data_IF_634051152495
#
_entry.id   IF_634051152495
#
_cell.length_a   1.000
_cell.length_b   1.000
_cell.length_c   1.000
_cell.angle_alpha   90.00
_cell.angle_beta   90.00
_cell.angle_gamma   90.00
#
_symmetry.space_group_name_H-M   'P 1'
#
loop_
_entity.id
_entity.type
_entity.pdbx_description
1 polymer ?
#
# COMPACT_ATOMS: atom_id res chain seq x y z
N UNK A 1 -2.95 13.61 15.88
CA UNK A 1 -3.36 13.78 14.71
C UNK A 1 -4.42 15.06 14.48
N UNK A 2 -4.89 15.17 13.48
CA UNK A 2 -5.65 16.55 13.10
C UNK A 2 -6.89 17.02 13.78
N UNK A 3 -7.25 17.21 15.02
CA UNK A 3 -8.16 17.08 15.78
C UNK A 3 -9.87 17.23 15.27
N UNK A 4 -9.54 18.27 13.97
CA UNK A 4 -11.41 18.56 12.88
C UNK A 4 -11.29 17.90 12.15
N UNK A 5 -10.53 16.38 11.79
CA UNK A 5 -10.73 15.22 10.53
C UNK A 5 -11.84 15.00 10.44
N UNK A 6 -12.91 14.43 11.32
CA UNK A 6 -13.88 13.94 10.66
C UNK A 6 -14.80 14.82 10.52
N UNK A 7 -14.37 16.80 11.07
CA UNK A 7 -15.20 17.36 10.27
C UNK A 7 -15.20 17.96 8.55
N UNK A 8 -13.96 17.91 8.75
CA UNK A 8 -12.62 18.21 7.08
C UNK A 8 -13.69 17.13 6.06
N UNK A 9 -13.62 15.71 6.51
CA UNK A 9 -14.18 14.75 5.81
C UNK A 9 -15.92 14.96 5.17
N UNK A 10 -16.08 15.55 6.39
CA UNK A 10 -17.68 15.63 5.87
C UNK A 10 -17.95 16.94 5.00
N UNK A 11 -17.18 17.82 5.21
CA UNK A 11 -17.05 18.98 4.04
C UNK A 11 -16.62 18.56 2.78
N UNK A 12 -15.31 17.80 2.86
CA UNK A 12 -15.09 17.19 1.44
C UNK A 12 -16.41 16.33 1.03
N UNK A 13 -16.91 15.53 1.20
CA UNK A 13 -18.49 14.46 1.04
C UNK A 13 -19.51 15.50 0.61
N UNK A 14 -19.46 16.32 1.52
CA UNK A 14 -20.93 17.07 0.90
C UNK A 14 -20.63 18.14 -0.39
N UNK A 15 -19.29 18.16 -0.97
CA UNK A 15 -18.71 18.85 -1.89
C UNK A 15 -18.74 17.62 -3.33
N UNK A 16 -19.26 16.88 -2.86
CA UNK A 16 -18.79 15.36 -3.60
C UNK A 16 -17.08 15.22 -4.54
N UNK A 17 -16.47 15.32 -3.18
CA UNK A 17 -14.92 15.26 -3.25
C UNK A 17 -14.71 14.34 -2.49
N UNK A 18 -13.85 12.57 -2.95
CA UNK A 18 -13.20 11.73 -2.34
C UNK A 18 -12.15 12.15 -1.58
N UNK A 19 -11.66 11.49 -0.47
CA UNK A 19 -11.28 11.43 0.56
C UNK A 19 -9.97 10.31 0.81
N UNK A 20 -9.33 10.59 0.29
CA UNK A 20 -7.82 9.62 0.76
C UNK A 20 -6.97 9.64 2.35
N UNK A 21 -7.52 9.54 2.98
CA UNK A 21 -6.58 9.27 4.49
C UNK A 21 -5.27 8.14 4.69
N UNK A 22 -4.30 8.87 5.12
CA UNK A 22 -3.01 8.00 5.15
C UNK A 22 -3.10 7.81 6.79
N UNK A 23 -2.44 6.74 7.57
CA UNK A 23 -2.09 6.76 8.66
C UNK A 23 -0.81 5.97 9.01
N UNK A 24 0.05 6.28 10.08
CA UNK A 24 1.02 5.49 10.45
C UNK A 24 0.44 4.13 11.18
N UNK A 25 -0.50 3.64 11.69
CA UNK A 25 -0.83 2.97 12.46
C UNK A 25 -0.65 3.52 13.93
N UNK A 26 -0.40 4.66 14.50
CA UNK A 26 0.06 5.48 15.82
C UNK A 26 -1.12 5.84 16.91
N UNK A 27 -2.39 5.53 16.51
CA UNK A 27 -3.81 6.71 17.17
C UNK A 27 -5.03 5.52 17.08
N UNK A 28 -4.84 4.54 17.87
CA UNK A 28 -6.50 3.50 17.69
C UNK A 28 -7.09 4.25 17.29
N UNK A 29 -7.58 5.25 18.87
CA UNK A 29 -8.97 5.76 19.41
C UNK A 29 -9.22 6.66 18.46
N UNK A 30 -7.97 7.69 17.38
CA UNK A 30 -8.90 8.49 16.95
C UNK A 30 -8.79 8.03 15.19
N UNK A 31 -8.50 6.59 15.07
CA UNK A 31 -8.59 5.64 14.02
C UNK A 31 -10.31 4.78 14.45
N UNK A 32 -11.25 4.58 15.49
CA UNK A 32 -11.94 3.92 15.69
C UNK A 32 -12.92 5.41 15.64
N UNK A 33 -12.37 6.68 16.10
CA UNK A 33 -13.68 7.62 15.70
C UNK A 33 -13.56 8.00 14.74
N UNK A 34 -12.99 8.10 13.71
CA UNK A 34 -12.65 8.25 12.16
C UNK A 34 -14.03 7.76 11.16
N UNK A 35 -14.71 8.97 10.88
CA UNK A 35 -15.73 8.35 9.87
C UNK A 35 -15.42 7.85 8.15
N UNK A 36 -16.42 7.62 7.86
CA UNK A 36 -16.18 6.82 6.72
C UNK A 36 -15.42 7.74 5.27
N UNK A 37 -14.47 7.11 5.17
CA UNK A 37 -13.11 7.73 3.89
C UNK A 37 -13.62 7.38 2.80
N UNK A 38 -13.12 7.57 1.73
CA UNK A 38 -13.38 7.06 0.45
C UNK A 38 -12.61 5.81 -0.08
N UNK A 39 -11.00 6.00 0.50
CA UNK A 39 -10.11 5.12 0.70
C UNK A 39 -8.98 5.45 2.07
N UNK A 40 -9.07 4.41 3.28
CA UNK A 40 -8.29 4.53 4.35
C UNK A 40 -6.73 3.98 3.75
N UNK A 41 -6.00 4.31 4.03
CA UNK A 41 -4.25 3.67 4.02
C UNK A 41 -3.73 3.81 5.36
N UNK A 42 -3.30 2.06 5.52
CA UNK A 42 -2.37 1.93 6.43
C UNK A 42 -1.15 1.90 6.07
N UNK A 43 -0.04 2.71 6.72
CA UNK A 43 1.42 2.67 5.95
C UNK A 43 1.82 1.51 7.21
N UNK A 44 2.01 0.27 6.49
CA UNK A 44 3.14 -1.23 7.29
C UNK A 44 4.67 -0.86 6.37
N UNK A 45 5.50 -0.17 7.32
CA UNK A 45 6.77 0.01 6.88
C UNK A 45 7.70 -1.55 6.87
N UNK A 46 7.34 -1.85 8.28
CA UNK A 46 8.04 -3.67 8.66
C UNK A 46 6.54 -4.90 8.96
N UNK A 47 6.89 -5.66 8.82
CA UNK A 47 6.38 -6.88 9.38
C UNK A 47 6.24 -7.45 10.56
N UNK A 48 7.78 -7.05 11.60
CA UNK A 48 7.73 -7.17 12.98
C UNK A 48 7.94 -5.75 13.85
N UNK A 49 8.29 -5.94 14.61
CA UNK A 49 8.64 -4.85 15.75
C UNK A 49 9.91 -4.09 15.78
N UNK A 50 10.98 -5.04 15.83
CA UNK A 50 12.31 -4.88 15.81
C UNK A 50 12.32 -4.02 14.37
N UNK A 51 12.09 -4.59 12.77
CA UNK A 51 12.26 -4.12 12.09
C UNK A 51 11.39 -2.22 11.77
N UNK A 52 10.26 -2.52 12.66
CA UNK A 52 9.58 -1.22 12.43
C UNK A 52 9.98 -0.23 13.56
N UNK A 53 10.37 -0.86 14.39
CA UNK A 53 11.70 0.36 15.35
C UNK A 53 12.79 0.47 14.47
N UNK A 54 13.51 0.54 13.88
CA UNK A 54 14.54 0.94 13.17
C UNK A 54 14.70 1.66 11.84
N UNK A 55 13.16 0.98 11.36
CA UNK A 55 12.94 2.11 10.31
C UNK A 55 11.71 3.21 10.49
N UNK A 56 10.63 2.48 11.31
CA UNK A 56 9.35 3.96 11.57
C UNK A 56 9.96 4.26 12.83
N UNK A 57 11.31 4.33 13.38
CA UNK A 57 11.49 5.22 14.14
C UNK A 57 10.57 5.94 15.24
N UNK A 58 9.42 5.46 15.92
CA UNK A 58 8.31 5.44 16.66
C UNK A 58 8.43 6.31 17.55
N UNK A 59 7.69 6.78 17.94
CA UNK A 59 7.48 7.87 18.99
C UNK A 59 6.81 7.44 20.25
N UNK A 60 6.11 6.18 20.23
CA UNK A 60 5.53 5.60 21.19
C UNK A 60 6.04 4.04 21.71
N UNK A 61 6.31 3.44 22.78
CA UNK A 61 6.66 2.71 23.43
C UNK A 61 6.31 1.35 22.92
N UNK A 62 4.90 1.45 22.93
CA UNK A 62 3.62 0.34 22.96
C UNK A 62 3.09 0.46 21.43
N UNK A 63 4.26 0.85 20.23
CA UNK A 63 3.95 0.99 19.28
C UNK A 63 3.19 0.12 18.46
N UNK A 64 4.12 -0.73 18.36
CA UNK A 64 3.51 -2.22 17.91
C UNK A 64 2.15 -2.89 18.05
N UNK A 65 1.48 -2.65 19.40
CA UNK A 65 0.52 -3.08 20.09
C UNK A 65 -0.32 -1.92 19.45
N UNK A 66 -0.14 -0.51 19.18
CA UNK A 66 -1.15 0.10 18.54
C UNK A 66 -1.32 0.00 16.93
N UNK A 67 -0.07 -0.31 16.20
CA UNK A 67 -0.01 -0.68 14.86
C UNK A 67 -1.28 -1.81 14.88
N UNK A 68 -0.90 -2.60 15.64
CA UNK A 68 -1.96 -4.62 15.71
C UNK A 68 -3.27 -3.52 15.98
N UNK A 69 -3.76 -2.86 17.44
CA UNK A 69 -5.14 -2.49 17.18
C UNK A 69 -5.35 -1.76 15.58
N UNK A 70 -4.75 -0.46 15.67
CA UNK A 70 -5.28 0.13 14.07
C UNK A 70 -5.37 -1.22 12.80
N UNK A 71 -4.70 -2.57 12.73
CA UNK A 71 -5.09 -3.35 11.57
C UNK A 71 -6.37 -3.95 12.15
N UNK A 72 -6.76 -4.13 13.42
CA UNK A 72 -8.27 -4.55 13.69
C UNK A 72 -8.97 -3.97 13.42
N UNK A 73 -8.94 -2.35 13.96
CA UNK A 73 -9.89 -1.17 13.50
C UNK A 73 -10.24 -1.58 12.13
N UNK A 74 -9.03 -1.24 11.20
CA UNK A 74 -9.08 -1.03 9.81
C UNK A 74 -10.13 -2.05 9.30
N UNK A 75 -9.59 -3.49 9.80
CA UNK A 75 -10.79 -4.78 9.19
C UNK A 75 -12.24 -4.57 8.99
N UNK A 76 -13.01 -3.83 9.90
CA UNK A 76 -13.97 -3.29 10.49
C UNK A 76 -14.34 -2.13 9.56
N UNK A 77 -14.03 -1.50 8.94
CA UNK A 77 -14.20 -0.30 8.03
C UNK A 77 -15.11 -0.62 7.15
N UNK A 78 -15.93 0.38 6.39
CA UNK A 78 -16.79 -0.19 5.37
C UNK A 78 -15.99 0.10 4.13
N UNK A 79 -15.77 1.80 4.11
CA UNK A 79 -14.48 1.82 3.09
C UNK A 79 -13.50 0.94 2.53
N UNK A 80 -13.25 1.56 1.35
CA UNK A 80 -11.53 0.66 0.51
C UNK A 80 -11.07 0.83 1.80
N UNK A 81 -9.74 0.00 1.70
CA UNK A 81 -8.68 -0.63 2.89
C UNK A 81 -7.38 -0.76 2.28
N UNK A 82 -6.75 -0.12 2.71
CA UNK A 82 -5.49 -0.58 1.95
C UNK A 82 -4.28 -0.80 2.98
N UNK A 83 -3.30 -1.14 2.96
CA UNK A 83 -2.27 -1.74 3.42
C UNK A 83 -1.08 -1.07 2.13
N UNK A 84 -0.74 0.20 2.88
CA UNK A 84 0.68 0.61 1.52
C UNK A 84 2.08 0.36 2.54
N UNK A 85 2.75 -0.74 1.33
CA UNK A 85 4.02 -0.99 1.82
C UNK A 85 5.23 -0.17 1.11
N UNK A 86 5.86 0.26 2.09
CA UNK A 86 7.20 0.99 1.41
C UNK A 86 8.19 0.31 0.95
N UNK A 87 8.89 -0.28 -0.06
CA UNK A 87 9.57 -0.84 -0.02
C UNK A 87 11.24 -0.69 -0.36
N UNK A 88 12.19 -0.75 0.56
CA UNK A 88 13.25 -0.35 0.27
C UNK A 88 14.25 -1.30 0.42
N UNK A 89 14.88 -0.97 -0.42
CA UNK A 89 16.01 -2.24 -0.53
C UNK A 89 17.44 -2.31 0.09
N UNK A 90 17.78 -4.25 0.48
CA UNK A 90 18.93 -3.95 1.39
C UNK A 90 18.25 -3.81 2.85
N UNK A 91 16.62 -2.87 3.15
CA UNK A 91 15.92 -2.88 4.29
C UNK A 91 15.35 -3.98 4.56
N UNK A 92 14.03 -3.63 4.04
CA UNK A 92 12.76 -4.35 3.87
C UNK A 92 12.55 -4.95 2.86
N UNK A 93 13.50 -5.46 1.83
CA UNK A 93 13.19 -6.18 0.65
C UNK A 93 14.11 -7.84 1.16
N UNK A 94 13.63 -8.85 -0.25
CA UNK A 94 14.50 -10.06 0.08
C UNK A 94 15.77 -9.57 -0.85
N UNK A 95 16.73 -9.65 -0.40
CA UNK A 95 18.11 -10.06 -1.41
C UNK A 95 17.90 -11.06 -1.81
N UNK A 96 18.76 -11.66 -3.10
CA UNK A 96 19.46 -12.75 -3.97
C UNK A 96 20.60 -13.22 -3.03
N UNK A 97 20.85 -12.77 -2.04
CA UNK A 97 22.08 -13.36 -1.41
C UNK A 97 21.77 -15.14 -1.25
N UNK A 98 22.64 -16.09 -1.38
CA UNK A 98 22.03 -17.44 -0.75
C UNK A 98 22.94 -18.18 0.27
N UNK A 99 23.04 -17.09 1.16
CA UNK A 99 23.51 -17.51 1.97
C UNK A 99 22.15 -17.74 3.28
N UNK A 100 22.66 -18.94 4.50
CA UNK A 100 21.33 -19.39 4.90
C UNK A 100 20.89 -18.30 6.48
N UNK A 101 21.64 -17.32 6.38
CA UNK A 101 21.30 -16.10 7.49
C UNK A 101 20.22 -14.86 6.26
N UNK A 102 20.50 -14.83 5.45
CA UNK A 102 19.51 -13.90 4.59
C UNK A 102 18.19 -14.90 4.65
N UNK A 103 18.68 -15.88 3.63
CA UNK A 103 16.96 -16.35 3.31
C UNK A 103 16.20 -16.62 4.74
N UNK A 104 16.56 -16.89 5.90
CA UNK A 104 15.69 -17.09 7.25
C UNK A 104 15.20 -15.50 7.87
N UNK A 105 16.14 -14.34 7.03
CA UNK A 105 15.84 -13.11 7.26
C UNK A 105 14.72 -12.96 5.99
N UNK A 106 14.60 -13.04 4.87
CA UNK A 106 13.73 -12.95 4.03
C UNK A 106 12.25 -13.69 4.45
N UNK A 107 12.34 -14.56 4.70
CA UNK A 107 11.39 -15.38 5.49
C UNK A 107 10.48 -15.32 6.27
N UNK A 108 11.49 -14.75 7.71
CA UNK A 108 10.76 -13.14 8.59
C UNK A 108 10.07 -12.10 7.80
N UNK A 109 10.59 -11.50 6.98
CA UNK A 109 10.25 -10.17 6.62
C UNK A 109 8.98 -10.72 5.75
N UNK A 110 8.75 -11.94 5.10
CA UNK A 110 7.47 -12.31 4.26
C UNK A 110 6.38 -12.20 5.23
N UNK A 111 6.66 -13.13 5.80
CA UNK A 111 5.72 -13.99 6.65
C UNK A 111 5.07 -13.14 8.00
N UNK A 112 5.91 -11.85 8.59
CA UNK A 112 5.80 -10.94 9.20
C UNK A 112 4.68 -10.05 8.55
N UNK A 113 4.65 -9.73 7.17
CA UNK A 113 4.14 -8.72 6.21
C UNK A 113 2.48 -10.17 5.91
N UNK A 114 3.13 -11.22 5.23
CA UNK A 114 1.60 -11.85 5.33
C UNK A 114 0.72 -12.49 6.80
N UNK A 115 1.74 -12.15 7.81
CA UNK A 115 0.55 -12.64 8.76
C UNK A 115 0.05 -11.35 9.35
N UNK A 116 0.68 -9.80 9.23
CA UNK A 116 -0.30 -8.70 9.26
C UNK A 116 -1.33 -8.24 8.01
N UNK A 117 -1.65 -9.14 6.88
CA UNK A 117 -2.06 -8.87 5.93
C UNK A 117 -3.47 -10.28 6.43
N UNK A 118 -3.14 -11.40 6.79
CA UNK A 118 -4.18 -12.15 7.61
C UNK A 118 -4.61 -11.73 8.11
N UNK A 119 -4.15 -10.35 8.93
CA UNK A 119 -5.05 -10.00 10.08
C UNK A 119 -6.22 -8.87 9.82
N UNK A 120 -5.26 -8.03 9.30
CA UNK A 120 -6.42 -7.14 8.85
C UNK A 120 -7.20 -7.35 7.72
N UNK A 121 -7.12 -8.38 6.61
CA UNK A 121 -7.67 -8.69 5.24
C UNK A 121 -7.95 -7.29 4.31
N UNK A 122 -7.16 -6.08 4.53
CA UNK A 122 -7.05 -5.26 3.69
C UNK A 122 -7.58 -5.59 1.91
N UNK A 123 -8.90 -4.94 1.58
CA UNK A 123 -9.04 -4.45 0.14
C UNK A 123 -8.17 -4.68 -0.90
N UNK A 124 -6.79 -3.92 -0.45
CA UNK A 124 -6.05 -3.93 -1.38
C UNK A 124 -4.45 -3.73 -0.46
N UNK A 125 -3.32 -4.04 -1.40
CA UNK A 125 -1.68 -3.80 -0.75
C UNK A 125 -1.14 -3.73 -1.70
N UNK A 126 -0.57 -2.33 -1.50
CA UNK A 126 0.05 -1.15 -2.44
C UNK A 126 1.73 -1.44 -1.91
N UNK A 127 2.23 -1.96 -2.77
CA UNK A 127 3.59 -1.88 -2.66
C UNK A 127 4.18 -1.08 -3.53
N UNK A 128 4.95 -0.07 -3.10
CA UNK A 128 5.74 1.20 -3.64
C UNK A 128 7.30 1.06 -3.49
N UNK A 129 7.95 1.41 -4.25
CA UNK A 129 9.33 1.49 -3.96
C UNK A 129 9.92 2.58 -3.44
N UNK A 130 11.07 2.93 -2.59
CA UNK A 130 11.52 4.31 -2.24
C UNK A 130 12.02 5.19 -3.49
N UNK A 131 11.14 6.11 -3.19
CA UNK A 131 11.93 7.43 -4.02
C UNK A 131 13.23 8.21 -3.23
N UNK A 132 14.50 8.47 -4.05
CA UNK A 132 15.06 9.18 -3.38
C UNK A 132 14.80 10.41 -3.67
N UNK A 133 14.57 11.57 -2.38
CA UNK A 133 14.63 12.76 -2.42
C UNK A 133 15.72 13.48 -2.25
N UNK A 134 16.96 13.17 -2.22
CA UNK A 134 18.20 14.03 -2.42
C UNK A 134 18.69 14.46 -1.87
N UNK A 135 18.18 14.39 -0.63
CA UNK A 135 18.79 14.71 0.93
C UNK A 135 19.27 13.60 1.83
N UNK A 136 20.41 13.93 1.91
CA UNK A 136 21.53 12.67 2.34
C UNK A 136 21.85 13.03 4.03
N UNK A 137 21.97 13.84 4.66
CA UNK A 137 22.35 14.03 5.94
C UNK A 137 22.02 13.45 6.76
N UNK A 138 20.58 12.95 7.26
CA UNK A 138 19.82 12.61 8.73
C UNK A 138 18.99 11.14 8.02
N UNK A 139 18.56 10.27 6.73
CA UNK A 139 17.72 9.55 6.06
C UNK A 139 18.73 8.04 6.35
N UNK A 140 20.35 8.39 6.58
CA UNK A 140 20.73 6.89 5.64
C UNK A 140 20.26 6.35 4.98
N UNK A 141 19.82 6.87 3.74
CA UNK A 141 19.30 6.40 2.52
C UNK A 141 19.93 6.81 1.16
N UNK A 142 19.90 5.78 0.46
CA UNK A 142 20.83 6.54 -0.70
C UNK A 142 19.78 5.40 -2.26
N UNK A 143 20.95 6.09 -3.29
CA UNK A 143 20.81 5.82 -4.65
C UNK A 143 20.61 4.09 -4.49
N UNK A 144 21.24 3.16 -3.91
CA UNK A 144 21.50 2.07 -3.46
C UNK A 144 20.02 1.56 -2.95
N UNK A 145 19.00 2.01 -2.25
CA UNK A 145 18.20 1.54 -1.59
C UNK A 145 16.83 2.09 -2.11
N UNK A 146 16.86 2.05 -3.63
CA UNK A 146 16.00 2.61 -4.37
C UNK A 146 15.77 1.18 -5.26
N UNK A 147 14.63 0.32 -5.17
CA UNK A 147 14.26 -0.62 -5.61
C UNK A 147 13.83 -0.62 -7.61
N UNK A 148 14.38 -1.35 -7.70
CA UNK A 148 13.65 -0.98 -9.41
C UNK A 148 12.31 -1.53 -9.11
N UNK A 149 11.47 -1.66 -10.59
CA UNK A 149 10.42 -1.99 -10.77
C UNK A 149 10.49 -3.61 -10.44
N UNK A 150 11.29 -4.19 -11.55
CA UNK A 150 11.60 -5.64 -10.62
C UNK A 150 11.73 -6.06 -9.66
N UNK A 151 12.15 -5.52 -8.73
CA UNK A 151 12.11 -6.07 -7.65
C UNK A 151 10.54 -5.71 -6.68
N UNK A 152 10.28 -4.79 -6.98
CA UNK A 152 8.89 -4.79 -6.54
C UNK A 152 7.98 -5.67 -7.13
N UNK A 153 8.34 -5.96 -8.31
CA UNK A 153 6.96 -6.81 -8.81
C UNK A 153 7.82 -8.57 -8.03
N UNK A 154 9.14 -8.86 -8.30
CA UNK A 154 9.74 -10.26 -7.15
C UNK A 154 8.92 -9.78 -6.11
N UNK A 155 9.08 -9.22 -5.29
CA UNK A 155 8.35 -9.16 -4.02
C UNK A 155 6.99 -9.32 -3.68
N UNK A 156 6.34 -8.90 -4.53
CA UNK A 156 4.83 -8.68 -4.93
C UNK A 156 4.20 -10.41 -4.99
N UNK A 157 4.99 -11.26 -5.94
CA UNK A 157 5.12 -12.17 -6.37
C UNK A 157 5.20 -13.37 -5.23
N UNK A 158 6.28 -13.07 -4.20
CA UNK A 158 6.56 -13.67 -3.24
C UNK A 158 5.49 -13.87 -1.71
N UNK A 159 4.95 -12.29 -1.89
CA UNK A 159 4.12 -12.01 -1.54
C UNK A 159 2.64 -12.94 -1.47
N UNK A 160 2.35 -13.00 -2.64
CA UNK A 160 1.31 -13.39 -3.06
C UNK A 160 1.17 -15.08 -2.63
N UNK A 161 2.20 -15.95 -2.98
CA UNK A 161 2.27 -17.11 -2.85
C UNK A 161 2.13 -17.52 -1.18
N UNK A 162 2.32 -16.46 -0.73
CA UNK A 162 1.79 -17.31 1.47
C UNK A 162 0.25 -16.77 1.16
N UNK A 163 -0.06 -15.61 0.74
CA UNK A 163 -1.71 -15.51 1.05
C UNK A 163 -3.14 -15.65 -0.32
N UNK A 164 -3.60 -16.80 0.63
CA UNK A 164 -4.58 -16.56 -0.15
C UNK A 164 -6.06 -15.81 -0.34
N UNK A 165 -6.62 -15.77 -1.50
CA UNK A 165 -7.84 -15.00 -2.04
C UNK A 165 -6.89 -13.27 -2.40
N UNK A 166 -5.39 -13.56 -2.54
CA UNK A 166 -5.01 -11.84 -2.99
C UNK A 166 -3.96 -12.57 -4.25
N UNK A 167 -4.70 -11.67 -5.30
CA UNK A 167 -3.44 -11.53 -6.88
C UNK A 167 -3.10 -10.36 -6.64
N UNK A 168 -2.67 -10.54 -7.74
CA UNK A 168 -1.75 -8.95 -8.61
C UNK A 168 -2.56 -8.27 -9.50
N UNK A 169 -3.59 -7.35 -9.60
CA UNK A 169 -4.38 -6.83 -10.45
C UNK A 169 -3.85 -5.23 -11.51
N UNK A 170 -2.85 -4.25 -10.41
CA UNK A 170 -2.32 -3.63 -11.39
C UNK A 170 -0.87 -3.43 -11.18
N UNK A 171 -0.26 -2.46 -12.21
CA UNK A 171 1.31 -2.13 -11.86
C UNK A 171 1.71 -0.94 -12.70
N UNK A 172 2.31 -0.15 -12.01
CA UNK A 172 2.76 1.28 -12.69
C UNK A 172 4.44 1.29 -12.31
N UNK A 173 4.58 1.11 -13.90
CA UNK A 173 6.02 1.58 -13.88
C UNK A 173 6.80 2.35 -13.18
N UNK A 174 6.20 3.54 -13.86
CA UNK A 174 6.82 4.78 -13.56
C UNK A 174 6.88 5.64 -12.24
N UNK A 175 6.09 4.51 -11.50
CA UNK A 175 6.33 5.11 -9.62
C UNK A 175 6.63 3.67 -9.14
N UNK A 176 7.02 2.95 -9.60
CA UNK A 176 7.40 1.73 -8.97
C UNK A 176 6.57 0.70 -7.95
N UNK A 177 5.08 0.61 -8.47
CA UNK A 177 4.36 0.61 -7.59
C UNK A 177 3.79 -1.01 -8.31
N UNK A 178 2.98 -1.44 -7.35
CA UNK A 178 2.51 -2.90 -7.59
C UNK A 178 1.45 -3.05 -6.57
N UNK A 179 0.13 -2.90 -7.14
CA UNK A 179 -1.36 -3.56 -6.25
C UNK A 179 -1.82 -4.77 -6.69
N UNK A 180 -1.51 -5.06 -5.04
CA UNK A 180 -2.04 -6.29 -4.80
C UNK A 180 -3.78 -6.30 -4.50
N UNK A 181 -4.65 -7.15 -5.12
CA UNK A 181 -5.94 -6.89 -4.82
C UNK A 181 -6.79 -8.19 -3.93
N UNK A 182 -7.90 -8.16 -3.06
CA UNK A 182 -8.59 -9.15 -2.94
C UNK A 182 -9.46 -9.59 -3.90
N UNK A 183 -9.54 -11.36 -3.97
CA UNK A 183 -10.03 -11.29 -5.19
C UNK A 183 -12.11 -11.13 -4.96
N UNK A 184 -12.00 -10.95 -4.37
CA UNK A 184 -14.23 -9.93 -3.97
C UNK A 184 -14.01 -9.40 -5.04
N UNK A 185 -12.99 -8.18 -5.58
CA UNK A 185 -12.71 -7.11 -6.39
C UNK A 185 -12.72 -8.05 -7.52
N UNK A 186 -12.81 -9.38 -8.07
CA UNK A 186 -12.22 -10.04 -9.10
C UNK A 186 -13.89 -10.91 -9.98
N UNK A 187 -14.79 -10.20 -10.30
CA UNK A 187 -15.23 -10.63 -11.40
C UNK A 187 -15.39 -11.20 -12.93
N UNK A 188 -15.71 -12.38 -13.09
CA UNK A 188 -15.54 -13.61 -14.35
C UNK A 188 -14.09 -13.19 -14.78
N UNK A 189 -13.20 -13.26 -13.73
CA UNK A 189 -11.86 -13.02 -14.58
C UNK A 189 -11.53 -11.37 -14.97
N UNK A 190 -12.43 -10.85 -14.29
CA UNK A 190 -12.00 -8.94 -15.03
C UNK A 190 -12.03 -8.53 -13.62
N UNK A 191 -10.81 -7.83 -13.15
CA UNK A 191 -10.45 -7.03 -12.01
C UNK A 191 -11.97 -5.41 -12.00
N UNK A 192 -11.99 -5.28 -10.57
CA UNK A 192 -13.32 -4.22 -10.27
C UNK A 192 -12.42 -3.08 -9.35
N UNK A 193 -11.03 -2.16 -9.70
CA UNK A 193 -10.25 -2.46 -8.64
C UNK A 193 -10.08 -0.84 -8.83
N UNK A 194 -11.29 -0.47 -9.86
CA UNK A 194 -11.02 0.87 -10.22
C UNK A 194 -11.98 1.85 -9.67
N UNK A 195 -12.25 3.18 -9.26
CA UNK A 195 -12.83 3.93 -8.59
C UNK A 195 -14.22 4.64 -9.35
N UNK A 196 -15.46 4.53 -8.93
CA UNK A 196 -16.83 5.07 -9.57
C UNK A 196 -16.86 6.18 -9.25
N UNK A 197 -16.45 7.22 -9.79
CA UNK A 197 -16.04 8.35 -8.81
C UNK A 197 -17.79 9.23 -8.95
N UNK A 198 -18.44 8.87 -9.84
CA UNK A 198 -19.53 9.29 -9.91
C UNK A 198 -20.75 8.45 -8.69
N UNK A 199 -20.42 7.39 -8.15
CA UNK A 199 -21.03 6.42 -7.64
C UNK A 199 -20.39 6.58 -6.01
N UNK A 200 -19.12 6.89 -5.34
CA UNK A 200 -18.48 7.19 -4.60
C UNK A 200 -19.17 7.83 -3.11
N UNK A 201 -20.04 8.79 -3.09
CA UNK A 201 -20.62 9.45 -2.13
C UNK A 201 -22.23 8.89 -2.00
N UNK A 202 -22.90 7.73 -2.40
CA UNK A 202 -23.56 7.09 -2.60
C UNK A 202 -24.14 5.77 -1.23
N UNK A 203 -23.32 5.38 -1.51
CA UNK A 203 -22.63 4.26 -0.17
C UNK A 203 -21.69 4.24 -0.35
N UNK A 204 -20.30 4.32 1.18
CA UNK A 204 -19.33 4.29 1.32
C UNK A 204 -18.61 2.86 1.56
N UNK A 205 -19.75 1.70 1.06
CA UNK A 205 -19.22 0.44 1.11
C UNK A 205 -17.92 -0.17 -0.25
N UNK A 206 -17.31 0.07 0.20
CA UNK A 206 -15.96 -0.38 -1.16
C UNK A 206 -16.15 -0.71 -2.35
N UNK A 207 -16.93 -1.59 -2.28
CA UNK A 207 -17.72 -2.76 -3.33
C UNK A 207 -18.21 -1.86 -4.52
N UNK A 208 -19.10 -1.40 -3.53
CA UNK A 208 -20.42 -0.84 -4.28
C UNK A 208 -19.39 0.70 -5.33
N UNK A 209 -18.84 1.03 -5.28
CA UNK A 209 -17.96 2.32 -6.10
C UNK A 209 -17.40 1.64 -6.59
N UNK A 210 -17.19 0.29 -7.01
CA UNK A 210 -15.67 -0.19 -7.77
C UNK A 210 -16.58 -0.45 -8.92
N UNK A 211 -15.74 0.04 -10.26
CA UNK A 211 -15.75 -0.38 -11.78
C UNK A 211 -14.66 -1.31 -12.20
N UNK A 212 -14.68 -1.56 -13.15
CA UNK A 212 -13.82 -2.29 -14.31
C UNK A 212 -12.68 -1.35 -14.34
N UNK A 213 -11.28 -2.42 -13.83
CA UNK A 213 -10.09 -2.02 -13.48
C UNK A 213 -9.75 -1.47 -15.37
N UNK A 214 -9.18 -0.35 -15.78
CA UNK A 214 -8.76 -0.11 -17.12
C UNK A 214 -7.19 -0.73 -17.44
N UNK A 215 -7.68 -1.34 -18.90
CA UNK A 215 -6.55 -2.37 -19.32
C UNK A 215 -5.31 -1.84 -19.24
N UNK A 216 -5.33 -1.09 -19.54
CA UNK A 216 -3.75 -0.21 -19.76
C UNK A 216 -3.78 -0.47 -17.98
N UNK A 217 -4.14 -0.10 -16.89
CA UNK A 217 -3.71 -0.49 -15.59
C UNK A 217 -3.46 -1.77 -15.05
N UNK A 218 -4.17 -2.87 -15.74
CA UNK A 218 -3.81 -4.07 -15.37
C UNK A 218 -2.23 -4.55 -15.95
N UNK A 219 -2.06 -5.08 -14.54
CA UNK A 219 -0.89 -6.00 -14.53
C UNK A 219 -0.42 -7.05 -15.75
N UNK A 220 0.80 -6.47 -16.35
CA UNK A 220 1.29 -6.96 -17.66
C UNK A 220 0.38 -6.42 -19.18
N UNK A 221 -0.04 -5.38 -18.90
CA UNK A 221 -0.03 -4.64 -19.67
C UNK A 221 0.86 -4.30 -20.72
N UNK A 222 0.35 -3.74 -21.92
CA UNK A 222 1.52 -3.07 -22.72
C UNK A 222 2.40 -1.52 -22.37
N UNK A 223 1.40 -0.97 -21.34
CA UNK A 223 1.28 0.68 -21.17
C UNK A 223 1.52 0.47 -19.58
N UNK A 224 1.78 -0.98 -18.89
CA UNK A 224 2.16 -1.23 -17.86
C UNK A 224 1.95 0.33 -16.34
N UNK A 225 0.64 0.39 -16.21
CA UNK A 225 0.00 1.20 -15.87
C UNK A 225 -0.19 2.67 -16.04
N UNK A 226 0.51 3.00 -17.45
CA UNK A 226 0.72 4.48 -17.45
C UNK A 226 -0.71 4.78 -18.04
N UNK A 227 -1.16 6.10 -17.92
CA UNK A 227 -2.26 6.06 -18.56
C UNK A 227 -2.10 6.54 -20.50
N UNK A 228 -2.71 6.21 -21.13
CA UNK A 228 -2.44 6.57 -22.26
C UNK A 228 -2.83 8.07 -22.98
N UNK A 229 -3.84 8.90 -21.98
CA UNK A 229 -4.14 10.05 -22.11
C UNK A 229 -2.75 11.52 -21.36
N UNK A 230 -1.80 10.72 -20.96
CA UNK A 230 -1.00 11.29 -20.59
C UNK A 230 0.23 11.42 -21.46
N UNK A 231 1.49 12.36 -21.49
CA UNK A 231 2.13 12.23 -21.79
C UNK A 231 3.51 12.11 -20.91
N UNK A 232 4.06 10.83 -21.31
CA UNK A 232 5.34 10.65 -20.75
C UNK A 232 6.81 11.46 -21.15
N UNK A 233 7.14 12.04 -20.12
CA UNK A 233 8.25 12.76 -20.31
C UNK A 233 9.55 11.91 -20.11
N UNK A 234 9.79 11.53 -20.53
CA UNK A 234 11.50 10.99 -20.89
C UNK A 234 12.41 11.84 -20.93
N UNK A 235 13.32 11.86 -19.42
CA UNK A 235 14.55 12.27 -19.74
C UNK A 235 15.76 11.93 -20.61
N UNK A 236 15.88 13.08 -21.51
CA UNK A 236 16.83 12.31 -22.92
C UNK A 236 18.24 12.02 -22.02
N UNK A 237 19.30 10.55 -22.72
CA UNK A 237 19.96 10.71 -22.12
C UNK A 237 21.10 11.69 -22.27
N UNK A 238 21.45 12.40 -21.09
CA UNK A 238 22.93 13.18 -21.43
C UNK A 238 23.74 12.02 -21.73
N UNK A 239 24.08 12.20 -23.18
CA UNK A 239 25.01 11.20 -23.87
C UNK A 239 26.34 11.38 -23.38
#
# INVERSE_FOLDING_TARGET
>A
MYVHINKLIELFHKEKISTFLVTNGQFPDQMRALKDVTQLYLSIDAGDPVSLREIGRPLFTDYWERLLECIDILKEKRGRTVFRLTLVKGINDETTDSNKEEQERNENILGGYISLIKRGTPDFVEIKGVTFCGWTQDSGLSMKNVPYHNDVINFAIQLINGLEGYEIACEHEHSCCILIANTKYKKNQKWYTWIDFDKFNEDLQGIEYSCETPDWALFGSREKGFNPNETRYQRKKIK
#
